data_IF_478402208706
#
_entry.id   IF_478402208706
#
_cell.length_a   1.000
_cell.length_b   1.000
_cell.length_c   1.000
_cell.angle_alpha   90.00
_cell.angle_beta   90.00
_cell.angle_gamma   90.00
#
_symmetry.space_group_name_H-M   'P 1'
#
loop_
_entity.id
_entity.type
_entity.pdbx_description
1 polymer ?
#
# COMPACT_ATOMS: atom_id res chain seq x y z
N UNK A 1 -26.48 -7.73 16.62
CA UNK A 1 -27.59 -7.89 15.53
C UNK A 1 -28.90 -7.91 15.92
N UNK A 2 -29.26 -7.72 17.38
CA UNK A 2 -31.00 -7.63 17.72
C UNK A 2 -31.10 -6.05 17.12
N UNK A 3 -30.36 -5.30 17.64
CA UNK A 3 -30.56 -3.89 17.39
C UNK A 3 -30.42 -3.35 15.98
N UNK A 4 -29.82 -4.24 14.94
CA UNK A 4 -29.87 -4.13 13.60
C UNK A 4 -31.46 -4.77 13.08
N UNK A 5 -31.75 -5.71 13.42
CA UNK A 5 -32.88 -6.37 13.34
C UNK A 5 -33.98 -5.61 13.64
N UNK A 6 -34.26 -4.99 15.09
CA UNK A 6 -35.63 -4.29 15.49
C UNK A 6 -35.20 -3.18 14.79
N UNK A 7 -34.78 -2.44 13.41
CA UNK A 7 -35.15 -1.95 12.69
C UNK A 7 -35.21 -1.71 11.19
N UNK A 8 -33.93 -2.35 10.92
CA UNK A 8 -34.19 -3.33 9.17
C UNK A 8 -34.86 -4.40 8.91
N UNK A 9 -35.23 -5.22 9.65
CA UNK A 9 -36.08 -6.60 9.55
C UNK A 9 -37.66 -6.42 8.83
N UNK A 10 -38.16 -5.32 8.90
CA UNK A 10 -39.41 -5.05 8.51
C UNK A 10 -39.24 -4.74 7.10
N UNK A 11 -38.24 -4.60 6.63
CA UNK A 11 -37.49 -4.00 5.23
C UNK A 11 -36.97 -4.98 4.39
N UNK A 12 -36.43 -6.63 5.34
CA UNK A 12 -36.49 -7.57 4.81
C UNK A 12 -37.27 -8.09 3.55
N UNK A 13 -36.95 -8.84 2.50
CA UNK A 13 -37.67 -10.08 2.36
C UNK A 13 -38.77 -10.96 2.58
N UNK A 14 -39.40 -11.75 2.32
CA UNK A 14 -40.36 -12.97 3.24
C UNK A 14 -39.11 -13.96 3.38
N UNK A 15 -38.51 -14.09 2.11
CA UNK A 15 -37.40 -15.14 1.60
C UNK A 15 -36.23 -15.54 2.59
N UNK A 16 -36.16 -14.00 3.36
CA UNK A 16 -34.71 -13.83 4.21
C UNK A 16 -35.41 -12.55 5.57
N UNK A 17 -36.07 -13.01 6.38
CA UNK A 17 -36.79 -12.06 7.03
C UNK A 17 -35.55 -10.96 7.94
N UNK A 18 -34.46 -11.73 8.30
CA UNK A 18 -33.13 -11.53 9.40
C UNK A 18 -32.26 -10.61 8.65
N UNK A 19 -32.16 -9.83 9.08
CA UNK A 19 -30.61 -9.51 8.68
C UNK A 19 -29.65 -10.22 9.21
N UNK A 20 -28.34 -10.49 8.78
CA UNK A 20 -27.60 -11.54 9.10
C UNK A 20 -26.49 -11.52 8.23
N UNK A 21 -24.97 -11.75 8.41
CA UNK A 21 -23.62 -11.49 7.57
C UNK A 21 -23.92 -12.45 6.35
N UNK A 22 -24.60 -13.72 6.23
CA UNK A 22 -25.06 -14.32 5.19
C UNK A 22 -26.84 -14.32 4.54
N UNK A 23 -27.05 -13.07 5.58
CA UNK A 23 -28.34 -13.30 4.93
C UNK A 23 -28.61 -12.94 3.30
N UNK A 24 -30.10 -12.84 2.84
CA UNK A 24 -30.17 -12.35 1.38
C UNK A 24 -31.00 -11.24 1.07
N UNK A 25 -30.91 -10.12 1.48
CA UNK A 25 -30.24 -9.55 1.00
C UNK A 25 -28.78 -9.33 2.39
N UNK A 26 -26.99 -9.27 1.92
CA UNK A 26 -26.10 -9.41 2.92
C UNK A 26 -26.07 -8.13 3.56
N UNK A 27 -25.67 -8.40 4.96
CA UNK A 27 -25.14 -6.82 5.80
C UNK A 27 -24.39 -6.26 4.91
N UNK A 28 -23.53 -6.98 4.40
CA UNK A 28 -22.61 -5.77 3.97
C UNK A 28 -22.97 -5.13 2.16
N UNK A 29 -23.74 -5.81 1.52
CA UNK A 29 -24.76 -5.27 0.54
C UNK A 29 -25.75 -4.11 1.61
N UNK A 30 -26.41 -4.35 2.43
CA UNK A 30 -27.12 -3.20 3.36
C UNK A 30 -26.43 -1.96 3.48
N UNK A 31 -25.15 -2.20 3.88
CA UNK A 31 -24.59 -1.28 4.48
C UNK A 31 -23.83 -1.06 3.30
N UNK A 32 -23.40 -1.05 2.10
CA UNK A 32 -23.29 -0.57 0.74
C UNK A 32 -24.35 0.37 0.05
N UNK A 33 -25.45 -0.17 0.32
CA UNK A 33 -26.43 0.72 -0.46
C UNK A 33 -26.91 1.69 0.77
N UNK A 34 -26.42 1.97 1.71
CA UNK A 34 -26.85 3.20 2.74
C UNK A 34 -25.93 4.00 2.54
N UNK A 35 -24.72 3.92 2.19
CA UNK A 35 -23.47 4.68 1.81
C UNK A 35 -23.89 4.93 0.76
N UNK A 36 -23.98 4.51 -0.59
CA UNK A 36 -23.85 4.76 -1.47
C UNK A 36 -25.43 6.08 -1.57
N UNK A 37 -26.25 5.74 -1.20
CA UNK A 37 -28.01 6.62 -1.17
C UNK A 37 -27.11 7.42 -0.10
N UNK A 38 -26.68 7.50 1.17
CA UNK A 38 -26.02 8.46 1.72
C UNK A 38 -25.07 9.57 1.26
N UNK A 39 -24.57 9.35 0.06
CA UNK A 39 -23.37 10.22 -0.46
C UNK A 39 -23.46 10.83 -2.02
N UNK A 40 -25.43 10.23 -2.65
CA UNK A 40 -25.71 10.88 -3.72
C UNK A 40 -26.70 11.82 -3.57
N UNK A 41 -27.22 12.37 -2.14
CA UNK A 41 -28.21 13.06 -2.14
C UNK A 41 -29.79 13.13 -1.72
N UNK A 42 -30.55 13.93 -1.83
CA UNK A 42 -32.17 14.02 -1.54
C UNK A 42 -32.44 12.36 -2.29
N UNK A 43 -32.43 13.04 -3.85
CA UNK A 43 -33.08 11.95 -4.22
C UNK A 43 -32.99 10.49 -4.71
N UNK A 44 -32.18 10.17 -3.33
CA UNK A 44 -31.75 8.78 -3.70
C UNK A 44 -31.55 8.01 -2.03
N UNK A 45 -32.29 9.04 -1.19
CA UNK A 45 -32.28 8.79 0.43
C UNK A 45 -33.42 7.80 0.87
N UNK A 46 -32.83 6.90 1.72
CA UNK A 46 -33.47 6.09 1.67
C UNK A 46 -34.73 6.48 3.76
N UNK A 47 -35.31 5.89 3.99
CA UNK A 47 -35.93 6.16 5.03
C UNK A 47 -35.46 6.67 5.95
N UNK A 48 -35.64 7.45 6.37
CA UNK A 48 -34.72 8.28 7.97
C UNK A 48 -34.11 6.63 8.87
N UNK A 49 -34.56 6.09 8.96
CA UNK A 49 -33.94 5.19 10.14
C UNK A 49 -32.95 4.27 9.91
N UNK A 50 -32.41 4.25 8.49
CA UNK A 50 -31.37 3.76 7.66
C UNK A 50 -30.25 4.28 8.14
N UNK A 51 -30.54 5.94 8.04
CA UNK A 51 -29.35 6.56 9.00
C UNK A 51 -29.14 6.57 10.23
N UNK A 52 -29.57 6.16 11.06
CA UNK A 52 -29.52 6.15 12.60
C UNK A 52 -28.03 5.52 13.10
N UNK A 53 -27.45 6.29 13.74
CA UNK A 53 -25.96 6.43 14.18
C UNK A 53 -25.03 5.35 14.58
N UNK A 54 -26.70 4.50 15.48
CA UNK A 54 -25.79 3.34 16.17
C UNK A 54 -26.37 2.11 14.80
N UNK A 55 -27.17 1.98 14.21
CA UNK A 55 -27.95 1.51 13.17
C UNK A 55 -25.91 0.68 12.50
N UNK A 56 -25.99 2.30 12.04
CA UNK A 56 -24.70 2.63 10.97
C UNK A 56 -23.40 2.07 11.72
N UNK A 57 -23.00 2.22 12.83
CA UNK A 57 -21.89 1.97 13.80
C UNK A 57 -22.41 0.41 13.29
N UNK A 58 -22.99 -0.64 13.79
CA UNK A 58 -23.12 -1.76 14.21
C UNK A 58 -22.80 -2.67 13.07
N UNK A 59 -23.60 -2.27 11.34
CA UNK A 59 -23.11 -2.31 10.88
C UNK A 59 -21.70 -2.56 10.03
N UNK A 60 -21.03 -1.23 10.06
CA UNK A 60 -19.85 -1.02 9.34
C UNK A 60 -19.40 -2.08 10.73
N UNK A 61 -18.65 -2.01 12.21
CA UNK A 61 -18.07 -2.68 12.55
C UNK A 61 -18.40 -4.38 12.21
N UNK A 62 -19.36 -4.85 11.92
CA UNK A 62 -19.63 -6.24 11.08
C UNK A 62 -18.86 -6.10 10.30
N UNK A 63 -19.23 -5.50 9.38
CA UNK A 63 -18.91 -5.73 7.88
C UNK A 63 -17.39 -5.68 7.72
N UNK A 64 -16.80 -4.67 8.35
CA UNK A 64 -15.31 -3.96 8.63
C UNK A 64 -14.79 -5.80 9.56
N UNK A 65 -14.96 -6.46 10.36
CA UNK A 65 -14.82 -7.71 11.05
C UNK A 65 -14.88 -8.75 10.12
N UNK A 66 -16.20 -9.10 9.22
CA UNK A 66 -16.29 -9.81 8.37
C UNK A 66 -15.41 -9.83 7.26
N UNK A 67 -14.64 -8.59 6.65
CA UNK A 67 -13.99 -8.61 5.47
C UNK A 67 -12.69 -8.10 5.71
N UNK A 68 -12.06 -7.80 6.94
CA UNK A 68 -10.97 -7.24 7.18
C UNK A 68 -10.42 -7.70 8.29
N UNK A 69 -10.56 -8.49 9.22
CA UNK A 69 -10.24 -9.66 10.47
C UNK A 69 -9.16 -10.18 10.14
N UNK A 70 -9.27 -10.98 8.87
CA UNK A 70 -8.20 -11.79 8.27
C UNK A 70 -6.66 -11.31 8.43
N UNK A 71 -7.20 -10.20 7.50
CA UNK A 71 -5.67 -9.45 7.44
C UNK A 71 -4.61 -9.38 9.15
N UNK A 72 -5.33 -8.98 10.67
CA UNK A 72 -4.48 -8.90 11.42
C UNK A 72 -4.50 -10.13 12.35
N UNK A 73 -4.56 -10.88 11.82
CA UNK A 73 -4.70 -12.74 12.59
C UNK A 73 -4.15 -13.39 11.52
N UNK A 74 -3.85 -13.72 10.54
CA UNK A 74 -3.56 -14.92 9.83
C UNK A 74 -2.21 -14.30 8.87
N UNK A 75 -0.90 -14.93 8.82
CA UNK A 75 0.15 -14.49 7.52
C UNK A 75 -0.51 -14.79 6.34
N UNK A 76 -1.09 -16.18 6.20
CA UNK A 76 -1.50 -16.61 4.78
C UNK A 76 -2.50 -15.16 4.53
N UNK A 77 -3.65 -15.02 4.89
CA UNK A 77 -4.74 -14.20 4.73
C UNK A 77 -4.05 -12.94 4.14
N UNK A 78 -2.81 -12.19 4.82
CA UNK A 78 -1.72 -11.15 4.33
C UNK A 78 -1.05 -11.58 2.94
N UNK A 79 -0.53 -12.62 2.89
CA UNK A 79 0.34 -13.20 2.42
C UNK A 79 -0.37 -13.35 1.00
N UNK A 80 -1.36 -14.07 0.31
CA UNK A 80 -2.39 -14.20 -0.60
C UNK A 80 -3.03 -13.25 -0.80
N UNK A 81 -3.68 -12.80 -0.20
CA UNK A 81 -4.46 -11.27 -0.14
C UNK A 81 -3.78 -9.92 -0.83
N UNK A 82 -2.58 -9.25 -0.12
CA UNK A 82 -2.17 -8.08 -0.56
C UNK A 82 -0.53 -8.41 -0.62
N UNK A 83 0.41 -9.43 -0.22
CA UNK A 83 1.66 -9.60 0.21
C UNK A 83 2.34 -9.35 -1.34
N UNK A 84 1.71 -9.95 -2.82
CA UNK A 84 2.49 -9.71 -4.15
C UNK A 84 2.25 -8.18 -4.33
N UNK A 85 1.39 -7.71 -4.16
CA UNK A 85 1.56 -6.01 -4.13
C UNK A 85 2.30 -5.56 -3.90
N UNK A 86 2.13 -5.17 -2.34
CA UNK A 86 3.28 -4.71 -1.24
C UNK A 86 4.60 -5.60 -1.28
N UNK A 87 5.06 -6.75 -1.54
CA UNK A 87 6.34 -6.89 -2.29
C UNK A 87 7.28 -6.01 -3.18
N UNK A 88 5.58 -5.77 -4.28
CA UNK A 88 6.00 -4.83 -5.78
C UNK A 88 6.58 -3.71 -5.18
N UNK A 89 5.49 -3.18 -4.09
CA UNK A 89 5.89 -1.77 -3.97
C UNK A 89 7.18 -1.48 -3.42
N UNK A 90 7.32 -2.41 -2.45
CA UNK A 90 8.81 -2.32 -1.71
C UNK A 90 9.85 -2.85 -2.42
N UNK A 91 10.27 -3.95 -3.65
CA UNK A 91 10.77 -4.15 -4.73
C UNK A 91 11.19 -2.54 -5.58
N UNK A 92 10.22 -1.84 -5.84
CA UNK A 92 10.13 -0.46 -6.48
C UNK A 92 11.18 0.33 -5.33
N UNK A 93 10.99 0.10 -4.11
CA UNK A 93 11.74 1.30 -3.20
C UNK A 93 12.42 0.79 -3.23
N UNK A 94 13.37 -0.33 -3.10
CA UNK A 94 14.37 -0.89 -3.24
C UNK A 94 15.66 -0.71 -4.33
N UNK A 95 14.73 -0.89 -5.26
CA UNK A 95 15.84 -0.67 -6.88
C UNK A 95 15.96 0.99 -6.87
N UNK A 96 14.66 1.75 -5.91
CA UNK A 96 15.48 3.03 -6.17
C UNK A 96 16.44 3.48 -5.00
N UNK A 97 16.27 2.62 -4.35
CA UNK A 97 17.55 3.01 -3.01
C UNK A 97 19.20 2.32 -3.50
N UNK A 98 19.20 1.64 -4.56
CA UNK A 98 19.86 0.29 -4.63
C UNK A 98 20.67 0.84 -5.70
N UNK A 99 19.61 0.82 -6.91
CA UNK A 99 20.05 0.70 -8.11
C UNK A 99 20.07 2.23 -9.13
N UNK A 100 19.23 3.93 -7.94
CA UNK A 100 19.19 4.74 -8.12
C UNK A 100 18.05 4.91 -8.73
N UNK A 101 17.29 4.27 -9.18
CA UNK A 101 15.56 4.32 -9.63
C UNK A 101 14.51 3.30 -10.10
N UNK A 102 13.83 2.94 -9.57
CA UNK A 102 12.77 2.01 -10.84
C UNK A 102 12.88 2.37 -11.43
N UNK A 103 12.70 1.39 -12.72
CA UNK A 103 12.79 1.29 -13.96
C UNK A 103 11.42 0.27 -14.88
N UNK A 104 10.71 0.62 -15.09
CA UNK A 104 9.75 -0.23 -15.86
C UNK A 104 9.43 -1.17 -17.30
N UNK A 105 9.59 -2.46 -17.87
CA UNK A 105 9.80 -2.23 -19.37
C UNK A 105 8.31 -2.23 -19.75
N UNK A 106 7.38 -2.37 -19.04
CA UNK A 106 5.82 -2.28 -19.60
C UNK A 106 5.58 -1.07 -19.39
N UNK A 107 6.40 0.49 -19.21
CA UNK A 107 6.24 1.36 -19.22
C UNK A 107 6.10 2.24 -20.27
N UNK A 108 4.75 2.98 -20.52
CA UNK A 108 4.33 3.48 -22.18
C UNK A 108 5.32 4.51 -22.26
N UNK A 109 5.93 5.32 -21.01
CA UNK A 109 6.80 6.16 -21.08
C UNK A 109 8.44 5.89 -21.86
N UNK A 110 8.28 5.08 -22.81
CA UNK A 110 9.69 5.32 -23.24
C UNK A 110 10.80 5.02 -21.75
N UNK A 111 10.65 4.55 -20.70
CA UNK A 111 11.52 3.59 -19.89
C UNK A 111 11.89 2.35 -20.31
N UNK A 112 13.12 2.37 -20.74
CA UNK A 112 13.89 0.60 -20.72
C UNK A 112 14.46 0.46 -19.43
N UNK A 113 14.96 -1.08 -19.05
CA UNK A 113 15.65 -1.02 -18.06
C UNK A 113 17.27 -0.36 -18.17
N UNK A 114 17.61 -0.13 -19.43
CA UNK A 114 18.89 -0.25 -19.81
C UNK A 114 18.62 1.67 -19.86
N UNK A 115 17.89 2.36 -20.50
CA UNK A 115 18.08 3.46 -21.08
C UNK A 115 16.75 4.69 -20.25
N UNK A 116 15.88 4.13 -19.82
CA UNK A 116 14.95 4.40 -19.45
C UNK A 116 15.01 5.87 -18.19
N UNK A 117 14.07 6.58 -17.92
CA UNK A 117 14.41 7.63 -16.73
C UNK A 117 13.59 7.02 -16.00
N UNK A 118 14.36 6.90 -14.08
CA UNK A 118 13.80 6.51 -13.48
C UNK A 118 12.77 7.12 -12.92
N UNK A 119 11.28 6.20 -12.65
CA UNK A 119 9.55 6.31 -12.71
C UNK A 119 9.76 7.09 -10.96
N UNK A 120 9.08 8.06 -10.94
CA UNK A 120 9.31 9.10 -9.57
C UNK A 120 8.00 9.13 -8.83
N UNK A 121 6.84 8.86 -9.77
CA UNK A 121 5.60 8.33 -9.60
C UNK A 121 4.52 7.59 -9.89
N UNK A 122 3.77 6.91 -9.45
CA UNK A 122 2.84 5.70 -10.12
C UNK A 122 1.24 5.69 -9.43
N UNK A 123 0.08 5.72 -9.73
CA UNK A 123 -0.91 5.53 -9.58
C UNK A 123 -1.38 4.60 -9.48
N UNK A 124 -1.97 3.86 -8.60
CA UNK A 124 -2.89 2.49 -9.37
C UNK A 124 -4.11 2.95 -8.77
N UNK A 125 -5.73 2.61 -9.34
CA UNK A 125 -6.72 2.87 -9.10
C UNK A 125 -6.80 1.14 -8.57
N UNK A 126 -7.67 1.05 -7.34
CA UNK A 126 -7.87 0.20 -6.53
C UNK A 126 -9.31 -0.04 -6.27
N UNK A 127 -9.49 -0.96 -5.00
CA UNK A 127 -10.86 -0.91 -4.03
C UNK A 127 -10.57 -1.21 -2.71
N UNK A 128 -11.62 -0.30 -1.86
CA UNK A 128 -11.70 -0.11 -0.60
C UNK A 128 -10.72 -1.41 0.24
N UNK A 129 -11.10 -2.44 -0.37
CA UNK A 129 -10.60 -4.00 -0.21
C UNK A 129 -8.91 -3.90 0.25
N UNK A 130 -8.45 -2.92 -0.86
CA UNK A 130 -6.80 -2.83 -1.19
C UNK A 130 -6.61 -2.10 0.12
N UNK A 131 -7.40 -0.99 0.19
CA UNK A 131 -6.61 -0.25 1.20
C UNK A 131 -6.52 -0.53 2.50
N UNK A 132 -7.64 -1.41 2.97
CA UNK A 132 -7.99 -2.27 4.16
C UNK A 132 -7.17 -3.15 4.16
N UNK A 133 -6.48 -3.78 3.06
CA UNK A 133 -5.57 -4.54 3.26
C UNK A 133 -4.24 -4.44 3.44
N UNK A 134 -3.83 -3.46 2.88
CA UNK A 134 -2.64 -2.87 3.45
C UNK A 134 -2.42 -2.11 4.33
N UNK A 135 -3.40 -1.23 5.14
CA UNK A 135 -3.34 -0.98 6.37
C UNK A 135 -3.05 -2.34 7.70
N UNK A 136 -4.35 -3.31 7.31
CA UNK A 136 -4.79 -4.18 8.23
C UNK A 136 -3.13 -5.10 8.12
N UNK A 137 -2.59 -5.10 6.68
CA UNK A 137 -1.18 -6.17 6.93
C UNK A 137 -0.01 -5.44 7.83
N UNK A 138 -0.21 -3.81 7.81
CA UNK A 138 1.01 -3.13 8.33
C UNK A 138 0.61 -3.21 10.18
N UNK A 139 -0.48 -3.52 10.22
CA UNK A 139 -1.06 -3.41 11.54
C UNK A 139 -1.51 -1.74 11.68
N UNK A 140 -2.26 -1.19 11.11
CA UNK A 140 -2.40 0.19 10.98
C UNK A 140 -3.51 0.30 10.80
N UNK A 141 -4.72 -0.66 11.06
CA UNK A 141 -6.06 -0.46 10.46
C UNK A 141 -6.76 0.32 11.19
N UNK A 142 -7.64 1.27 10.96
CA UNK A 142 -8.34 2.50 11.82
C UNK A 142 -9.60 1.41 12.31
N UNK A 143 -9.69 0.61 12.01
CA UNK A 143 -11.17 -0.76 12.40
C UNK A 143 -12.70 0.07 11.56
N UNK A 144 -12.31 0.72 10.26
CA UNK A 144 -13.46 1.06 9.88
C UNK A 144 -13.52 1.22 8.23
N UNK A 145 -14.59 0.86 7.44
CA UNK A 145 -14.83 0.66 6.26
C UNK A 145 -13.83 2.08 5.37
N UNK A 146 -13.20 1.96 4.47
CA UNK A 146 -12.51 3.25 3.90
C UNK A 146 -13.37 3.70 3.44
N UNK A 147 -13.68 5.09 3.12
CA UNK A 147 -14.79 5.89 2.33
C UNK A 147 -14.26 5.98 0.95
N UNK A 148 -15.57 6.41 0.28
CA UNK A 148 -15.20 6.90 -1.23
C UNK A 148 -14.19 7.67 -1.23
N UNK A 149 -13.25 7.40 -2.41
CA UNK A 149 -12.25 8.39 -2.79
C UNK A 149 -11.19 8.65 -1.82
N UNK A 150 -11.22 7.44 -0.94
CA UNK A 150 -9.96 7.31 0.07
C UNK A 150 -8.78 6.81 -0.64
N UNK A 151 -7.57 7.40 -0.28
CA UNK A 151 -6.23 6.86 -0.56
C UNK A 151 -5.34 6.70 0.15
N UNK A 152 -3.81 5.52 -0.33
CA UNK A 152 -3.07 5.62 0.46
C UNK A 152 -2.18 5.50 -0.77
N UNK A 153 -0.94 7.11 0.24
CA UNK A 153 0.20 7.29 -0.34
C UNK A 153 1.31 6.50 0.36
N UNK A 154 2.46 5.78 -0.43
CA UNK A 154 3.43 5.31 -0.21
C UNK A 154 4.93 5.89 -0.61
N UNK A 155 5.25 6.70 0.04
CA UNK A 155 6.34 7.97 -0.06
C UNK A 155 7.52 7.03 0.38
N UNK A 156 8.73 7.22 -0.33
CA UNK A 156 10.23 6.88 -0.06
C UNK A 156 10.49 8.21 -0.28
N UNK A 157 11.60 8.52 0.68
CA UNK A 157 12.45 9.51 1.55
C UNK A 157 14.16 9.36 1.07
N UNK A 158 15.22 10.31 1.24
CA UNK A 158 16.54 9.70 1.30
C UNK A 158 16.99 11.07 2.68
N UNK A 159 17.95 11.12 2.97
CA UNK A 159 18.43 12.17 3.93
C UNK A 159 19.01 13.15 2.86
N UNK A 160 18.79 14.25 2.56
CA UNK A 160 19.74 15.43 1.87
C UNK A 160 21.26 14.89 1.99
N UNK A 161 21.83 15.20 1.45
CA UNK A 161 23.43 15.16 1.47
C UNK A 161 23.62 16.57 2.21
N UNK A 162 24.03 17.08 3.13
CA UNK A 162 24.20 17.69 3.69
C UNK A 162 25.68 18.60 3.08
N UNK A 163 25.51 18.59 1.39
CA UNK A 163 26.53 19.73 1.16
C UNK A 163 26.85 20.98 2.04
N UNK A 164 27.87 21.43 2.34
CA UNK A 164 27.94 22.46 3.34
C UNK A 164 28.31 23.62 2.68
N UNK A 165 27.08 23.81 1.97
CA UNK A 165 26.70 25.54 1.28
C UNK A 165 24.90 25.77 2.02
N UNK A 166 25.16 26.49 3.06
CA UNK A 166 24.04 26.94 3.65
C UNK A 166 22.95 27.41 2.60
N UNK A 167 22.36 26.64 1.82
CA UNK A 167 20.80 26.87 1.74
C UNK A 167 19.87 27.07 2.09
N UNK A 168 19.63 27.79 2.26
CA UNK A 168 18.23 27.86 3.89
C UNK A 168 16.83 27.38 3.14
N UNK A 169 16.36 26.69 3.90
CA UNK A 169 15.47 25.71 3.77
C UNK A 169 13.76 26.74 3.08
N UNK A 170 13.93 27.92 3.24
CA UNK A 170 13.04 28.55 2.50
C UNK A 170 13.25 29.03 0.70
N UNK A 171 14.53 28.50 0.42
CA UNK A 171 14.39 28.83 -0.99
C UNK A 171 13.41 27.46 -1.61
N UNK A 172 13.26 26.35 -1.35
CA UNK A 172 12.66 25.26 -1.40
C UNK A 172 10.70 25.73 -1.07
N UNK A 173 10.66 26.04 -0.35
CA UNK A 173 8.97 26.46 -0.28
C UNK A 173 8.98 27.82 -1.27
N UNK A 174 9.87 28.79 -1.65
CA UNK A 174 9.34 29.72 -2.48
C UNK A 174 9.44 28.83 -4.00
N UNK A 175 10.08 27.83 -4.40
CA UNK A 175 10.08 27.49 -5.85
C UNK A 175 8.47 26.26 -6.03
N UNK A 176 8.23 26.13 -5.08
CA UNK A 176 6.40 25.44 -5.30
C UNK A 176 5.65 26.74 -5.22
N UNK A 177 5.96 27.49 -4.38
CA UNK A 177 5.00 29.04 -4.54
C UNK A 177 4.73 29.68 -5.84
N UNK A 178 5.99 29.58 -6.51
CA UNK A 178 6.17 30.32 -7.66
C UNK A 178 7.34 29.46 -8.84
N UNK A 179 6.47 29.33 -9.56
CA UNK A 179 7.11 28.01 -10.76
C UNK A 179 7.83 29.35 -11.55
N UNK A 180 9.25 29.83 -11.09
CA UNK A 180 9.75 30.65 -12.32
C UNK A 180 9.98 29.47 -13.71
N UNK A 181 9.72 29.92 -14.59
CA UNK A 181 9.71 29.23 -15.88
C UNK A 181 11.48 29.75 -16.06
N UNK A 182 12.03 28.68 -15.86
CA UNK A 182 13.27 28.67 -15.75
C UNK A 182 13.84 28.96 -17.51
N UNK A 183 14.50 29.94 -18.09
CA UNK A 183 14.91 30.30 -19.30
C UNK A 183 16.04 29.23 -19.83
N UNK A 184 15.23 28.64 -20.93
CA UNK A 184 16.45 27.91 -22.01
C UNK A 184 17.54 28.49 -22.10
N UNK A 185 19.24 28.06 -21.60
CA UNK A 185 20.24 28.51 -21.77
C UNK A 185 20.23 27.72 -23.55
N UNK A 186 20.29 28.28 -24.85
CA UNK A 186 20.53 27.65 -26.10
C UNK A 186 22.19 27.60 -25.64
N UNK A 187 22.43 25.79 -26.18
CA UNK A 187 23.83 25.37 -25.95
C UNK A 187 24.22 24.14 -27.47
N UNK A 188 24.40 24.91 -28.63
CA UNK A 188 25.40 24.19 -29.45
C UNK A 188 24.68 22.85 -30.01
N UNK A 189 24.45 23.23 -31.65
CA UNK A 189 23.75 22.26 -32.54
C UNK A 189 25.24 21.97 -33.05
N UNK A 190 26.12 21.13 -32.02
CA UNK A 190 27.40 19.90 -32.75
C UNK A 190 27.50 18.90 -31.78
N UNK A 191 26.63 17.22 -32.23
CA UNK A 191 27.64 16.02 -31.64
C UNK A 191 26.57 14.94 -32.39
N UNK A 192 26.46 14.85 -33.93
CA UNK A 192 26.32 14.53 -34.64
C UNK A 192 26.94 13.77 -35.80
N UNK A 193 27.56 13.11 -34.94
CA UNK A 193 28.57 11.93 -35.79
C UNK A 193 29.82 11.24 -34.44
N UNK A 194 29.36 9.81 -34.14
CA UNK A 194 30.37 8.84 -33.70
C UNK A 194 29.13 7.11 -34.05
N UNK A 195 29.08 7.09 -34.84
CA UNK A 195 28.45 5.84 -35.17
C UNK A 195 29.49 4.66 -34.74
N UNK A 196 29.11 3.88 -33.64
CA UNK A 196 29.97 2.79 -33.09
C UNK A 196 29.04 1.76 -33.15
N UNK A 197 29.56 0.74 -34.31
CA UNK A 197 28.82 -0.35 -34.75
C UNK A 197 29.04 -0.91 -33.46
N UNK A 198 27.90 -1.64 -33.06
CA UNK A 198 28.13 -3.16 -31.71
C UNK A 198 26.46 -3.99 -32.00
N UNK A 199 26.77 -4.65 -33.08
CA UNK A 199 26.39 -6.02 -33.01
C UNK A 199 26.51 -6.74 -31.22
N UNK A 200 25.34 -6.49 -30.46
CA UNK A 200 25.73 -8.03 -29.39
C UNK A 200 24.17 -8.17 -29.41
N UNK A 201 24.52 -9.23 -29.39
CA UNK A 201 23.22 -10.54 -29.19
C UNK A 201 22.84 -9.99 -27.73
N UNK A 202 21.51 -9.86 -27.90
CA UNK A 202 20.70 -9.11 -26.85
C UNK A 202 20.26 -10.46 -25.39
N UNK A 203 20.89 -10.68 -24.83
CA UNK A 203 20.99 -11.23 -23.11
C UNK A 203 20.24 -10.38 -22.39
N UNK A 204 18.98 -9.83 -21.86
CA UNK A 204 19.05 -9.05 -21.02
C UNK A 204 19.92 -9.70 -19.79
N UNK A 205 20.49 -8.04 -19.17
CA UNK A 205 21.18 -8.08 -18.04
C UNK A 205 20.70 -9.23 -16.77
N UNK A 206 21.39 -9.87 -16.67
CA UNK A 206 20.79 -10.97 -15.11
C UNK A 206 19.68 -9.67 -14.35
N UNK A 207 18.82 -10.12 -13.45
CA UNK A 207 18.27 -9.86 -12.52
C UNK A 207 19.05 -9.23 -11.29
N UNK A 208 18.64 -7.90 -10.66
CA UNK A 208 19.33 -7.24 -9.55
C UNK A 208 19.51 -8.20 -8.43
N UNK A 209 20.46 -8.55 -7.98
CA UNK A 209 20.51 -9.84 -6.45
C UNK A 209 19.99 -9.21 -5.70
N UNK A 210 19.11 -7.84 -5.74
CA UNK A 210 18.11 -7.57 -4.60
C UNK A 210 16.62 -7.71 -4.95
N UNK A 211 16.28 -8.01 -6.24
CA UNK A 211 15.30 -8.23 -6.92
C UNK A 211 14.11 -9.19 -6.40
N UNK A 212 13.08 -8.91 -5.94
CA UNK A 212 12.08 -9.70 -5.16
C UNK A 212 13.14 -10.55 -3.84
N UNK A 213 14.26 -10.45 -3.68
CA UNK A 213 15.22 -10.98 -2.44
C UNK A 213 14.42 -10.72 -0.98
N UNK A 214 14.58 -11.91 -0.58
CA UNK A 214 14.15 -11.55 1.24
C UNK A 214 15.16 -10.48 1.84
N UNK A 215 14.97 -9.42 2.52
CA UNK A 215 16.45 -8.43 3.16
C UNK A 215 17.44 -9.51 3.67
N UNK A 216 16.80 -10.68 3.93
CA UNK A 216 17.94 -11.92 4.84
C UNK A 216 19.31 -12.03 3.43
N UNK A 217 19.15 -11.96 2.44
CA UNK A 217 20.29 -12.60 1.24
C UNK A 217 20.67 -11.17 0.89
N UNK A 218 20.27 -9.94 1.06
CA UNK A 218 20.78 -8.76 0.41
C UNK A 218 22.44 -8.58 1.12
N UNK A 219 23.07 -7.89 0.31
CA UNK A 219 24.69 -7.80 0.58
C UNK A 219 24.96 -6.20 1.42
N UNK A 220 25.63 -6.33 1.68
CA UNK A 220 25.92 -5.69 2.96
C UNK A 220 25.75 -3.89 2.37
N UNK A 221 26.25 -3.68 1.52
CA UNK A 221 26.06 -2.24 0.75
C UNK A 221 24.76 -1.95 0.77
N UNK A 222 23.91 -3.03 0.32
CA UNK A 222 22.73 -2.87 -0.41
C UNK A 222 21.76 -2.44 1.09
N UNK A 223 22.38 -3.14 1.98
CA UNK A 223 21.54 -2.94 3.37
C UNK A 223 21.85 -1.52 3.60
N UNK A 224 23.12 -1.03 3.80
CA UNK A 224 23.33 0.41 4.00
C UNK A 224 22.61 1.36 3.35
N UNK A 225 22.35 0.53 2.05
CA UNK A 225 21.79 1.95 1.61
C UNK A 225 20.16 2.04 1.90
N UNK A 226 19.84 1.08 1.89
CA UNK A 226 18.19 1.43 2.81
C UNK A 226 17.97 1.73 3.49
N UNK A 227 19.22 1.48 5.06
CA UNK A 227 18.84 2.15 6.09
C UNK A 227 19.14 3.95 5.84
N UNK A 228 19.77 4.54 4.18
CA UNK A 228 19.62 5.98 4.41
C UNK A 228 18.37 6.21 3.81
N UNK A 229 17.23 5.36 3.75
CA UNK A 229 16.12 5.71 3.20
C UNK A 229 15.37 5.10 4.04
N UNK A 230 13.87 6.14 4.22
CA UNK A 230 12.49 5.98 5.01
C UNK A 230 11.31 6.06 3.90
N UNK A 231 10.51 5.79 4.56
CA UNK A 231 9.38 4.84 4.20
C UNK A 231 8.13 5.78 4.92
N UNK A 232 7.30 6.72 4.70
CA UNK A 232 6.10 7.31 5.22
C UNK A 232 4.49 6.77 4.66
N UNK A 233 3.90 6.06 5.11
CA UNK A 233 2.57 5.94 4.53
C UNK A 233 1.36 7.08 5.03
N UNK A 234 0.49 7.49 4.05
CA UNK A 234 -0.18 8.76 4.60
C UNK A 234 -1.69 7.96 4.03
N UNK A 235 -2.30 7.95 4.77
CA UNK A 235 -4.07 7.34 4.65
C UNK A 235 -4.90 8.55 4.62
N UNK A 236 -5.57 8.99 3.37
CA UNK A 236 -6.14 9.79 3.49
C UNK A 236 -5.60 11.33 3.90
N UNK A 237 -4.68 11.36 3.70
CA UNK A 237 -3.59 12.46 4.08
C UNK A 237 -2.96 12.40 5.36
N UNK A 238 -3.31 11.51 6.06
CA UNK A 238 -2.81 11.76 7.49
C UNK A 238 -2.07 10.67 7.66
N UNK A 239 -0.63 11.06 8.01
CA UNK A 239 0.87 9.88 8.36
C UNK A 239 0.13 8.98 9.53
N UNK A 240 0.31 7.83 9.08
CA UNK A 240 0.23 6.14 9.32
C UNK A 240 1.47 5.88 10.08
N UNK A 241 1.22 5.71 11.37
CA UNK A 241 2.50 4.77 12.49
C UNK A 241 2.21 3.53 12.49
N UNK A 242 3.77 2.63 11.95
CA UNK A 242 3.40 1.41 11.59
C UNK A 242 4.08 0.75 12.77
N UNK A 243 3.21 -0.11 13.54
CA UNK A 243 3.70 -0.91 15.00
C UNK A 243 5.28 -1.34 14.84
N UNK A 244 5.54 -2.02 13.86
CA UNK A 244 6.71 -2.68 14.14
C UNK A 244 8.51 -1.73 13.56
N UNK A 245 7.89 -0.67 12.70
CA UNK A 245 8.58 0.30 12.88
C UNK A 245 8.86 1.49 13.99
N UNK A 246 7.93 1.57 14.77
CA UNK A 246 8.00 2.20 15.80
C UNK A 246 8.65 1.59 17.35
N UNK A 247 8.47 0.03 16.93
CA UNK A 247 8.93 -0.41 18.12
C UNK A 247 10.28 -0.58 18.86
N UNK A 248 11.17 0.00 17.43
CA UNK A 248 12.65 0.30 17.95
C UNK A 248 13.02 1.66 17.41
N UNK A 249 14.01 2.21 18.32
CA UNK A 249 14.58 3.00 17.66
C UNK A 249 15.37 3.81 16.59
N UNK A 250 15.85 2.53 16.01
CA UNK A 250 16.86 2.41 14.74
C UNK A 250 16.10 1.88 13.87
N UNK A 251 14.67 1.44 13.51
CA UNK A 251 13.61 1.57 12.69
C UNK A 251 13.03 2.59 12.30
N UNK A 252 13.29 3.61 12.41
CA UNK A 252 12.78 5.18 12.59
C UNK A 252 13.03 6.23 11.80
N UNK A 253 12.51 7.42 12.07
CA UNK A 253 13.82 8.57 11.97
C UNK A 253 13.60 9.24 13.23
N UNK A 254 14.74 9.74 13.79
CA UNK A 254 14.85 10.01 15.22
C UNK A 254 14.02 11.12 15.97
N UNK A 255 13.00 11.18 16.22
CA UNK A 255 11.90 12.17 16.63
C UNK A 255 10.66 11.99 16.02
N UNK A 256 10.61 11.13 14.77
CA UNK A 256 9.17 10.52 14.43
C UNK A 256 9.30 9.26 13.78
N UNK A 257 8.48 8.46 14.75
CA UNK A 257 7.82 7.41 14.31
C UNK A 257 7.28 7.15 13.38
N UNK A 258 6.52 7.93 12.52
CA UNK A 258 5.78 7.50 10.84
C UNK A 258 6.75 7.57 9.88
N UNK A 259 7.73 7.34 9.72
CA UNK A 259 8.92 7.21 9.39
C UNK A 259 9.78 6.57 9.67
N UNK A 260 9.22 5.17 8.56
CA UNK A 260 9.67 4.30 9.18
C UNK A 260 11.45 3.69 8.12
N UNK A 261 12.47 3.14 8.44
CA UNK A 261 13.56 3.24 7.55
C UNK A 261 13.07 1.58 6.65
N UNK A 262 13.62 2.29 5.05
CA UNK A 262 13.33 1.19 4.36
C UNK A 262 13.66 -0.41 4.57
N UNK A 263 14.85 -0.67 5.35
CA UNK A 263 15.18 -2.12 5.83
C UNK A 263 13.97 -2.82 6.63
N UNK A 264 13.33 -1.79 7.97
CA UNK A 264 13.04 -2.07 8.93
C UNK A 264 10.83 -2.01 7.88
N UNK A 265 10.72 -1.31 7.11
CA UNK A 265 9.44 -1.58 5.92
C UNK A 265 9.52 -3.08 5.68
N UNK A 266 10.46 -2.92 4.55
CA UNK A 266 10.97 -4.57 4.39
C UNK A 266 11.05 -5.68 5.08
N UNK A 267 11.80 -5.47 6.19
CA UNK A 267 11.71 -6.97 7.16
C UNK A 267 9.93 -7.17 7.60
N UNK A 268 9.23 -6.11 7.60
CA UNK A 268 7.94 -6.29 8.08
C UNK A 268 7.02 -7.43 6.79
N UNK A 269 7.33 -6.48 5.46
CA UNK A 269 6.90 -6.77 4.53
C UNK A 269 6.80 -7.94 3.75
N UNK A 270 8.23 -8.20 3.88
CA UNK A 270 8.92 -9.77 3.80
C UNK A 270 7.90 -11.02 4.35
N UNK A 271 7.75 -10.52 5.74
CA UNK A 271 7.16 -11.75 6.34
C UNK A 271 5.66 -12.11 5.61
N UNK A 272 5.10 -11.25 4.98
CA UNK A 272 3.79 -11.90 4.22
C UNK A 272 4.28 -11.71 2.81
N UNK A 273 5.13 -11.62 2.39
CA UNK A 273 5.48 -11.77 0.88
C UNK A 273 5.39 -12.74 0.41
N UNK A 274 5.00 -13.15 -0.47
CA UNK A 274 5.02 -14.72 -1.25
C UNK A 274 6.11 -15.29 -1.52
N UNK A 275 6.55 -16.04 -1.93
CA UNK A 275 8.05 -16.17 -2.66
C UNK A 275 7.39 -17.28 -3.78
N UNK A 276 6.42 -17.98 -3.90
CA UNK A 276 5.37 -18.86 -4.92
C UNK A 276 4.14 -18.57 -4.74
N UNK A 277 3.24 -17.24 -5.13
CA UNK A 277 2.18 -17.40 -4.87
C UNK A 277 1.19 -18.01 -5.25
N UNK A 278 1.38 -18.81 -6.78
CA UNK A 278 0.24 -19.61 -7.56
C UNK A 278 0.45 -21.41 -6.91
N UNK A 279 1.57 -21.74 -5.81
CA UNK A 279 1.91 -22.66 -5.33
C UNK A 279 0.92 -22.62 -4.14
N UNK A 280 1.39 -21.71 -3.24
CA UNK A 280 1.15 -20.83 -2.03
C UNK A 280 -0.37 -21.39 -1.77
N UNK A 281 -1.34 -20.99 -3.24
CA UNK A 281 -2.51 -20.26 -2.93
C UNK A 281 -3.46 -21.93 -3.08
N UNK A 282 -2.66 -23.13 -3.39
CA UNK A 282 -2.93 -24.67 -3.22
C UNK A 282 -2.59 -25.07 -1.91
N UNK A 283 -1.90 -24.18 -1.07
CA UNK A 283 -1.79 -24.74 0.44
C UNK A 283 -3.09 -24.20 1.12
N UNK A 284 -2.90 -25.44 2.40
CA UNK A 284 -4.37 -25.27 3.49
C UNK A 284 -5.32 -25.25 3.15
N UNK A 285 -5.84 -25.75 1.91
CA UNK A 285 -7.23 -25.92 1.99
C UNK A 285 -7.66 -26.85 3.07
N UNK A 286 -8.74 -26.31 3.17
CA UNK A 286 -10.05 -27.29 4.41
C UNK A 286 -9.21 -27.29 5.99
N UNK A 287 -8.21 -26.42 5.94
CA UNK A 287 -6.94 -26.40 7.21
C UNK A 287 -7.34 -25.37 8.19
N UNK A 288 -8.73 -24.24 7.90
CA UNK A 288 -9.37 -23.26 8.61
C UNK A 288 -8.21 -21.92 8.26
N UNK A 289 -8.67 -21.08 8.76
CA UNK A 289 -7.98 -19.79 8.87
C UNK A 289 -6.81 -19.72 9.41
N UNK A 290 -5.97 -20.23 10.07
CA UNK A 290 -4.86 -20.05 10.76
C UNK A 290 -4.22 -21.55 10.42
N UNK A 291 -4.46 -22.19 9.62
CA UNK A 291 -4.02 -23.68 9.14
C UNK A 291 -3.76 -24.00 9.99
N UNK A 292 -2.72 -25.70 9.56
CA UNK A 292 -2.86 -26.66 10.79
C UNK A 292 -2.11 -26.47 12.06
N UNK A 293 -2.47 -26.51 13.11
CA UNK A 293 -1.82 -26.27 14.16
C UNK A 293 -1.45 -24.51 14.83
N UNK A 294 -2.33 -24.17 14.45
CA UNK A 294 -2.34 -22.59 14.42
C UNK A 294 -1.32 -21.69 13.66
N UNK A 295 -0.88 -22.26 12.77
CA UNK A 295 0.91 -22.13 12.11
C UNK A 295 0.77 -20.46 11.74
N UNK A 296 -0.41 -20.28 10.96
CA UNK A 296 -0.95 -18.94 10.46
C UNK A 296 -1.05 -17.90 11.24
N UNK A 297 -1.55 -18.31 12.48
CA UNK A 297 -1.89 -17.20 13.50
C UNK A 297 -0.92 -16.67 14.05
N UNK A 298 -1.16 -15.14 13.14
CA UNK A 298 0.26 -14.23 13.72
C UNK A 298 -0.70 -12.79 13.54
N UNK A 299 -0.15 -11.95 14.85
CA UNK A 299 -0.41 -10.33 14.75
C UNK A 299 0.00 -9.71 13.36
N UNK A 300 -0.44 -8.38 12.92
CA UNK A 300 0.08 -7.80 12.00
C UNK A 300 0.56 -6.67 12.26
N UNK A 301 1.62 -6.08 11.76
CA UNK A 301 2.65 -4.85 11.57
C UNK A 301 4.05 -5.18 12.44
N UNK A 302 4.48 -6.20 12.69
CA UNK A 302 5.77 -6.71 13.23
C UNK A 302 6.53 -7.54 12.14
#
# INVERSE_FOLDING_TARGET
MNYINSILSKWMPEKSPKVAVDSHPRLSGINDTINATDAHGPATRLPSEFYDKKLRQYMEQIAVDEWFAGYNESTEYRKLGIGALLGDVVDRMVSTAVDGGWRSEASASGSSTDNGKAIKFAMSGCHDTTLAAILGSLGASPGRWPPFTSSIAVELFSKADRKSSGEDAGVMLEEFSNPAIAQKKSGGLFSFMKGSSNSNTSTPPPPSETARAPLASFPDPARQSLQKHYVRIRYNDVPVRIPGCAAKPQNHLAGDDTFCTLDAFKEIVDKFTPKNWREECTENIGAGLYGKDDKEKAVSGF
#
